data_IF_456925181368
#
_entry.id   IF_456925181368
#
_cell.length_a   1.000
_cell.length_b   1.000
_cell.length_c   1.000
_cell.angle_alpha   90.00
_cell.angle_beta   90.00
_cell.angle_gamma   90.00
#
_symmetry.space_group_name_H-M   'P 1'
#
loop_
_entity.id
_entity.type
_entity.pdbx_description
1 polymer ?
#
# COMPACT_ATOMS: atom_id res chain seq x y z
N UNK A 1 -25.98 -2.91 -23.40
CA UNK A 1 -25.07 -3.84 -24.05
C UNK A 1 -23.73 -4.08 -23.30
N UNK A 2 -23.33 -5.73 -23.43
CA UNK A 2 -22.03 -5.51 -22.86
C UNK A 2 -20.64 -4.72 -23.54
N UNK A 3 -19.96 -4.53 -22.47
CA UNK A 3 -18.65 -3.78 -23.47
C UNK A 3 -18.00 -5.28 -24.78
N UNK A 4 -17.83 -4.67 -25.75
CA UNK A 4 -17.13 -5.75 -26.95
C UNK A 4 -15.73 -6.68 -26.21
N UNK A 5 -15.20 -7.47 -26.09
CA UNK A 5 -14.28 -8.04 -25.51
C UNK A 5 -12.76 -7.36 -26.16
N UNK A 6 -13.08 -7.07 -27.22
CA UNK A 6 -11.63 -6.20 -27.63
C UNK A 6 -11.26 -4.78 -26.35
N UNK A 7 -12.44 -3.56 -26.90
CA UNK A 7 -12.98 -2.72 -25.42
C UNK A 7 -12.39 -2.77 -24.59
N UNK A 8 -12.67 -4.30 -23.84
CA UNK A 8 -12.43 -4.28 -21.93
C UNK A 8 -11.11 -4.65 -22.41
N UNK A 9 -10.48 -5.85 -23.19
CA UNK A 9 -9.04 -5.79 -22.71
C UNK A 9 -8.50 -4.43 -23.22
N UNK A 10 -8.38 -3.82 -23.93
CA UNK A 10 -7.96 -2.86 -24.36
C UNK A 10 -7.73 -1.43 -22.93
N UNK A 11 -8.70 -1.56 -22.20
CA UNK A 11 -9.62 -1.12 -21.01
C UNK A 11 -8.31 -1.80 -20.07
N UNK A 12 -8.31 -2.84 -19.82
CA UNK A 12 -7.07 -3.59 -18.94
C UNK A 12 -5.86 -3.44 -19.31
N UNK A 13 -5.48 -2.88 -20.40
CA UNK A 13 -4.31 -3.30 -20.39
C UNK A 13 -4.14 -1.39 -20.48
N UNK A 14 -4.81 -0.34 -20.45
CA UNK A 14 -4.61 0.75 -20.19
C UNK A 14 -4.54 1.13 -18.46
N UNK A 15 -5.31 0.11 -17.92
CA UNK A 15 -4.80 0.03 -16.75
C UNK A 15 -3.10 -0.17 -16.00
N UNK A 16 -3.14 -1.01 -16.41
CA UNK A 16 -1.65 -1.89 -16.09
C UNK A 16 -0.88 -1.24 -16.54
N UNK A 17 -0.66 -0.16 -17.54
CA UNK A 17 0.70 0.56 -18.49
C UNK A 17 0.58 1.91 -17.21
N UNK A 18 -0.55 2.68 -17.09
CA UNK A 18 -0.71 3.90 -16.17
C UNK A 18 0.04 3.11 -14.48
N UNK A 19 -0.56 1.97 -13.93
CA UNK A 19 0.28 1.22 -12.87
C UNK A 19 1.42 1.35 -13.18
N UNK A 20 2.10 0.57 -13.96
CA UNK A 20 3.60 0.31 -14.27
C UNK A 20 4.28 1.43 -14.62
N UNK A 21 3.56 2.46 -14.86
CA UNK A 21 4.42 3.80 -14.39
C UNK A 21 4.57 4.06 -13.26
N UNK A 22 3.91 4.43 -12.37
CA UNK A 22 3.47 4.71 -11.06
C UNK A 22 4.24 3.49 -10.33
N UNK A 23 4.22 2.78 -10.45
CA UNK A 23 4.96 1.75 -9.56
C UNK A 23 6.13 1.02 -9.96
N UNK A 24 7.03 1.85 -11.14
CA UNK A 24 8.01 1.87 -11.23
C UNK A 24 8.76 3.31 -10.50
N UNK A 25 7.93 4.42 -9.92
CA UNK A 25 8.60 5.52 -9.37
C UNK A 25 8.54 5.02 -8.16
N UNK A 26 7.50 4.48 -7.01
CA UNK A 26 7.66 4.20 -6.46
C UNK A 26 8.80 2.90 -6.03
N UNK A 27 8.73 2.08 -6.49
CA UNK A 27 10.00 1.00 -6.63
C UNK A 27 11.36 2.10 -6.82
N UNK A 28 11.57 2.54 -7.47
CA UNK A 28 12.65 3.61 -7.46
C UNK A 28 12.65 4.55 -6.34
N UNK A 29 12.02 4.66 -5.58
CA UNK A 29 12.02 5.70 -4.57
C UNK A 29 13.14 5.64 -3.33
N UNK A 30 13.81 6.40 -2.96
CA UNK A 30 14.66 5.80 -2.38
C UNK A 30 14.32 5.29 -0.52
N UNK A 31 12.97 5.46 -0.25
CA UNK A 31 11.79 5.36 1.15
C UNK A 31 12.62 3.83 0.76
N UNK A 32 11.95 2.88 -0.64
CA UNK A 32 11.71 1.73 -1.07
C UNK A 32 13.27 1.50 -1.22
N UNK A 33 14.21 2.06 -1.75
CA UNK A 33 15.90 1.42 -1.67
C UNK A 33 16.13 1.42 -0.99
N UNK A 34 16.65 2.42 0.45
CA UNK A 34 17.27 2.23 1.27
C UNK A 34 16.79 1.61 2.76
N UNK A 35 15.32 0.84 2.42
CA UNK A 35 14.11 0.35 4.12
C UNK A 35 13.84 -0.74 3.57
N UNK A 36 14.28 -1.66 2.20
CA UNK A 36 13.42 -2.57 1.75
C UNK A 36 13.08 -3.59 2.59
N UNK A 37 13.81 -3.93 4.13
CA UNK A 37 13.57 -4.91 4.99
C UNK A 37 12.74 -4.54 6.04
N UNK A 38 12.73 -2.81 6.49
CA UNK A 38 12.03 -2.07 6.96
C UNK A 38 10.70 -2.01 6.42
N UNK A 39 10.70 -1.66 5.14
CA UNK A 39 9.25 -1.99 4.72
C UNK A 39 8.40 -3.33 4.98
N UNK A 40 8.78 -4.53 4.87
CA UNK A 40 7.94 -5.39 5.02
C UNK A 40 8.17 -5.34 6.54
N UNK A 41 8.93 -5.15 7.85
CA UNK A 41 8.37 -4.83 9.27
C UNK A 41 6.95 -3.89 9.10
N UNK A 42 7.08 -2.32 8.73
CA UNK A 42 6.53 -1.65 8.87
C UNK A 42 5.21 -2.10 8.19
N UNK A 43 4.89 -2.72 7.20
CA UNK A 43 3.96 -3.09 5.93
C UNK A 43 2.95 -3.91 7.37
N UNK A 44 3.64 -4.80 8.52
CA UNK A 44 3.29 -6.18 9.09
C UNK A 44 2.73 -5.32 10.49
N UNK A 45 3.07 -4.33 10.90
CA UNK A 45 2.83 -3.62 11.83
C UNK A 45 3.87 -3.83 13.17
N UNK A 46 5.17 -4.90 12.45
CA UNK A 46 5.65 -5.39 13.82
C UNK A 46 6.94 -4.04 14.49
N UNK A 47 7.03 -4.28 16.01
CA UNK A 47 7.68 -3.52 16.86
C UNK A 47 8.53 -4.57 17.92
N UNK A 48 9.39 -3.77 18.44
CA UNK A 48 10.36 -4.24 19.21
C UNK A 48 9.73 -4.05 20.54
N UNK A 49 9.70 -5.15 21.06
CA UNK A 49 9.01 -5.00 22.76
C UNK A 49 10.23 -5.64 24.12
N UNK A 50 10.47 -5.23 25.10
CA UNK A 50 11.81 -5.28 26.06
C UNK A 50 10.81 -5.29 27.19
N UNK A 51 11.35 -6.96 27.65
CA UNK A 51 10.76 -7.27 29.04
C UNK A 51 11.63 -6.63 30.21
N UNK A 52 11.66 -5.95 31.27
CA UNK A 52 12.68 -5.25 32.28
C UNK A 52 12.32 -6.41 33.58
N UNK A 53 13.98 -6.37 34.00
CA UNK A 53 13.91 -6.93 35.29
C UNK A 53 12.90 -6.71 36.78
N UNK A 54 12.56 -5.59 36.39
CA UNK A 54 11.47 -5.17 37.47
C UNK A 54 10.34 -5.31 37.00
N UNK A 55 10.00 -6.10 36.21
CA UNK A 55 8.64 -6.44 35.64
C UNK A 55 7.58 -5.64 34.89
N UNK A 56 8.50 -4.13 34.46
CA UNK A 56 8.04 -3.52 32.83
C UNK A 56 8.07 -3.68 31.60
N UNK A 57 7.64 -3.02 30.68
CA UNK A 57 8.21 -3.62 29.52
C UNK A 57 8.31 -2.28 28.54
N UNK A 58 9.09 -1.96 28.30
CA UNK A 58 9.20 -1.24 26.59
C UNK A 58 8.43 -1.83 25.53
N UNK A 59 8.12 -0.41 25.13
CA UNK A 59 7.41 -0.60 22.89
C UNK A 59 8.72 0.08 21.91
N UNK A 60 9.39 -0.60 21.58
CA UNK A 60 10.11 0.24 20.64
C UNK A 60 9.65 0.07 18.85
N UNK A 61 9.21 0.93 18.56
CA UNK A 61 8.73 1.44 17.26
C UNK A 61 9.74 2.70 15.88
N UNK A 62 10.48 1.68 15.38
CA UNK A 62 11.13 2.35 14.15
C UNK A 62 10.70 2.81 13.09
N UNK A 63 10.57 4.01 12.94
CA UNK A 63 10.10 5.28 12.21
C UNK A 63 10.94 5.75 11.23
N UNK A 64 10.50 5.75 9.93
CA UNK A 64 11.26 6.28 8.80
C UNK A 64 11.20 7.76 9.29
N UNK A 65 12.41 8.35 8.37
CA UNK A 65 12.37 9.66 8.45
C UNK A 65 11.45 10.84 7.89
N UNK A 66 10.48 11.36 8.57
CA UNK A 66 9.60 12.36 7.65
C UNK A 66 9.58 12.08 6.36
N UNK A 67 10.63 13.14 5.76
CA UNK A 67 10.47 13.63 4.01
C UNK A 67 10.36 12.67 3.43
N UNK A 68 11.11 11.16 3.99
CA UNK A 68 11.34 10.35 2.88
C UNK A 68 9.85 9.77 3.16
N UNK A 69 8.72 9.65 4.12
CA UNK A 69 7.78 8.78 4.38
C UNK A 69 6.54 10.10 3.70
N UNK A 70 7.04 11.27 3.53
CA UNK A 70 6.10 12.18 2.83
C UNK A 70 6.01 12.09 1.24
N UNK A 71 7.48 12.04 1.00
CA UNK A 71 7.40 11.70 -0.43
C UNK A 71 6.78 10.51 -0.78
N UNK A 72 7.29 9.64 -0.22
CA UNK A 72 6.78 8.14 -0.46
C UNK A 72 4.66 8.19 -0.22
N UNK A 73 4.47 8.97 0.45
CA UNK A 73 2.92 9.07 0.77
C UNK A 73 2.54 9.67 -0.24
N UNK A 74 2.66 10.86 -0.92
CA UNK A 74 2.37 11.46 -2.34
C UNK A 74 2.72 10.65 -3.37
N UNK A 75 3.04 9.83 -3.45
CA UNK A 75 3.42 8.57 -5.13
C UNK A 75 2.36 7.53 -4.67
N UNK A 76 1.81 7.17 -3.18
CA UNK A 76 1.66 5.86 -3.27
C UNK A 76 -0.62 6.23 -3.18
N UNK A 77 -0.26 7.32 -3.01
CA UNK A 77 -1.84 7.81 -2.65
C UNK A 77 -2.38 7.67 -4.05
N UNK A 78 -2.73 7.88 -5.41
CA UNK A 78 -2.85 7.42 -6.15
C UNK A 78 -3.57 6.38 -6.23
N UNK A 79 -2.91 5.27 -5.79
CA UNK A 79 -2.96 3.61 -5.61
C UNK A 79 -4.33 3.16 -4.60
N UNK A 80 -5.21 4.18 -3.80
CA UNK A 80 -5.77 3.79 -3.19
C UNK A 80 -6.91 4.87 -3.13
N UNK A 81 -6.84 5.99 -3.51
CA UNK A 81 -8.66 6.57 -4.40
C UNK A 81 -8.69 5.37 -5.62
N UNK A 82 -10.47 5.38 -5.50
CA UNK A 82 -11.14 4.99 -6.32
C UNK A 82 -11.51 5.53 -7.84
N UNK A 83 -11.15 6.61 -7.56
CA UNK A 83 -11.43 7.85 -8.42
C UNK A 83 -10.26 8.24 -9.88
N UNK A 84 -8.98 7.16 -8.85
CA UNK A 84 -7.86 7.65 -9.60
C UNK A 84 -6.97 6.85 -10.54
N UNK A 85 -6.69 6.76 -11.80
CA UNK A 85 -6.68 5.81 -12.96
C UNK A 85 -5.49 4.99 -12.87
N UNK A 86 -4.64 5.14 -11.78
CA UNK A 86 -3.68 4.20 -11.47
C UNK A 86 -4.07 3.20 -9.89
N UNK A 87 -5.27 3.43 -9.63
CA UNK A 87 -5.96 2.32 -8.16
C UNK A 87 -5.43 1.41 -8.82
N UNK A 88 -5.71 0.15 -7.33
CA UNK A 88 -4.36 -0.37 -7.14
C UNK A 88 -5.43 -1.91 -7.23
N UNK A 89 -7.02 -1.65 -6.78
CA UNK A 89 -7.61 -2.33 -7.09
C UNK A 89 -8.35 -2.49 -8.61
N UNK A 90 -8.16 -1.56 -9.06
CA UNK A 90 -8.46 -1.77 -10.47
C UNK A 90 -7.63 -2.06 -11.52
N UNK A 91 -6.14 -2.20 -10.94
CA UNK A 91 -4.80 -3.08 -11.45
C UNK A 91 -5.04 -4.67 -10.97
N UNK A 92 -5.27 -4.97 -10.06
CA UNK A 92 -5.87 -6.34 -9.57
C UNK A 92 -6.76 -6.87 -10.20
N UNK A 93 -8.07 -5.81 -10.71
CA UNK A 93 -8.65 -6.64 -11.31
C UNK A 93 -8.23 -7.01 -13.12
N UNK A 94 -7.75 -5.68 -13.77
CA UNK A 94 -6.98 -6.15 -15.26
C UNK A 94 -6.05 -7.12 -14.89
N UNK A 95 -5.24 -7.21 -14.29
CA UNK A 95 -4.06 -9.21 -13.90
C UNK A 95 -5.33 -10.21 -13.70
N UNK A 96 -6.51 -9.83 -13.18
CA UNK A 96 -7.40 -11.18 -13.06
C UNK A 96 -7.60 -11.77 -14.11
N UNK A 97 -8.48 -10.21 -15.08
CA UNK A 97 -8.93 -10.34 -16.75
C UNK A 97 -7.73 -11.08 -17.53
N UNK A 98 -6.54 -11.03 -17.36
CA UNK A 98 -5.38 -11.83 -17.86
C UNK A 98 -5.36 -12.78 -17.49
N UNK A 99 -5.47 -13.43 -16.51
CA UNK A 99 -5.06 -14.34 -16.03
C UNK A 99 -6.11 -15.38 -16.01
N UNK A 100 -7.44 -15.19 -16.06
CA UNK A 100 -8.95 -15.89 -15.78
C UNK A 100 -8.53 -17.10 -16.54
N UNK A 101 -8.23 -17.79 -17.62
CA UNK A 101 -8.61 -18.59 -18.36
C UNK A 101 -6.82 -19.76 -17.79
N UNK A 102 -6.16 -18.97 -17.27
CA UNK A 102 -5.35 -20.24 -16.47
C UNK A 102 -5.34 -21.16 -16.21
N UNK A 103 -5.00 -22.20 -15.48
CA UNK A 103 -5.41 -23.77 -14.44
C UNK A 103 -4.96 -22.84 -13.50
N UNK A 104 -5.97 -23.56 -12.62
CA UNK A 104 -6.40 -22.73 -11.28
C UNK A 104 -4.60 -23.08 -9.97
N UNK A 105 -3.98 -23.83 -10.68
CA UNK A 105 -2.42 -24.46 -10.27
C UNK A 105 -1.52 -23.61 -10.47
N UNK A 106 -1.61 -22.89 -12.06
CA UNK A 106 -0.82 -22.17 -12.21
C UNK A 106 -0.16 -20.90 -11.41
N UNK A 107 1.32 -20.87 -11.37
CA UNK A 107 1.63 -20.15 -10.73
C UNK A 107 1.38 -18.59 -10.51
N UNK A 108 0.91 -17.82 -11.64
CA UNK A 108 0.35 -16.20 -11.78
C UNK A 108 -0.77 -16.14 -11.27
N UNK A 109 -1.50 -17.18 -11.92
CA UNK A 109 -3.00 -17.12 -11.20
C UNK A 109 -2.97 -17.33 -9.90
N UNK A 110 -2.31 -18.39 -8.85
CA UNK A 110 -2.00 -18.29 -7.74
C UNK A 110 -1.57 -16.80 -7.03
N UNK A 111 -0.38 -16.24 -7.49
CA UNK A 111 0.45 -15.54 -6.98
C UNK A 111 -1.12 -13.99 -7.02
N UNK A 112 -1.42 -13.70 -8.03
CA UNK A 112 -2.34 -12.84 -8.15
C UNK A 112 -3.66 -13.29 -7.39
N UNK A 113 -4.28 -14.47 -6.95
CA UNK A 113 -5.54 -15.17 -6.03
C UNK A 113 -4.64 -14.65 -4.77
N UNK A 114 -3.13 -14.94 -4.31
CA UNK A 114 -2.53 -14.27 -2.95
C UNK A 114 -2.54 -12.92 -2.50
N UNK A 115 -2.44 -11.95 -3.75
CA UNK A 115 -2.04 -10.47 -3.41
C UNK A 115 -3.51 -10.12 -2.86
N UNK A 116 -4.33 -10.55 -4.27
CA UNK A 116 -5.44 -9.98 -4.50
C UNK A 116 -6.73 -9.67 -3.09
N UNK A 117 -6.03 -10.95 -2.26
CA UNK A 117 -7.29 -11.54 -1.21
C UNK A 117 -6.31 -10.78 0.11
N UNK A 118 -4.79 -10.72 -0.50
CA UNK A 118 -3.79 -9.99 0.87
C UNK A 118 -4.43 -8.15 0.66
N UNK A 119 -4.18 -7.93 -0.10
CA UNK A 119 -5.11 -6.12 -1.12
C UNK A 119 -6.48 -5.84 0.11
N UNK A 120 -7.49 -6.99 -0.45
CA UNK A 120 -9.11 -6.79 0.30
C UNK A 120 -9.20 -6.61 1.84
N UNK A 121 -7.99 -7.46 2.44
CA UNK A 121 -7.74 -7.57 3.54
C UNK A 121 -7.40 -6.12 4.31
N UNK A 122 -6.37 -5.73 3.27
CA UNK A 122 -5.33 -4.46 3.91
C UNK A 122 -5.58 -3.31 2.81
N UNK A 123 -6.55 -3.27 2.60
CA UNK A 123 -7.06 -1.77 2.14
C UNK A 123 -7.57 -1.16 2.53
N UNK A 124 -6.91 0.54 3.15
CA UNK A 124 -7.06 1.24 4.08
C UNK A 124 -9.06 2.19 3.60
N UNK A 125 -9.57 1.46 4.38
CA UNK A 125 -10.77 1.88 4.03
C UNK A 125 -10.95 2.73 5.57
N UNK A 126 -12.13 4.26 5.48
CA UNK A 126 -12.49 4.76 6.58
C UNK A 126 -12.90 4.06 7.61
N UNK A 127 -12.65 4.19 8.69
CA UNK A 127 -13.57 3.16 10.14
C UNK A 127 -12.94 1.75 10.15
N UNK A 128 -12.17 1.57 9.15
CA UNK A 128 -11.33 0.45 9.47
C UNK A 128 -10.37 -0.02 9.61
N UNK A 129 -10.24 -1.01 11.22
CA UNK A 129 -9.48 -1.47 11.76
C UNK A 129 -8.17 -2.01 11.17
N UNK A 130 -7.11 -1.83 11.07
CA UNK A 130 -6.16 -3.11 10.15
C UNK A 130 -4.93 -3.47 10.96
N UNK A 131 -4.71 -2.59 11.68
CA UNK A 131 -3.59 -3.31 12.91
C UNK A 131 -4.14 -3.14 14.12
N UNK A 132 -4.37 -2.01 14.66
CA UNK A 132 -4.26 -1.24 15.88
C UNK A 132 -5.50 -0.33 16.15
N UNK A 133 -6.17 -0.10 16.99
CA UNK A 133 -6.89 0.75 17.29
C UNK A 133 -6.20 1.93 18.87
N UNK A 134 -5.98 3.54 18.95
CA UNK A 134 -5.94 3.77 19.84
C UNK A 134 -7.03 4.63 20.27
N UNK A 135 -6.83 4.15 21.91
CA UNK A 135 -8.07 5.05 22.82
C UNK A 135 -6.78 5.54 23.58
N UNK A 136 -7.66 7.20 24.03
CA UNK A 136 -6.90 8.01 25.41
C UNK A 136 -8.21 8.41 26.58
N UNK A 137 -7.84 8.35 27.50
CA UNK A 137 -8.83 8.98 28.33
C UNK A 137 -9.41 10.58 27.68
N UNK A 138 -10.85 10.05 27.80
CA UNK A 138 -11.87 11.38 27.16
C UNK A 138 -12.27 11.19 25.46
N UNK A 139 -11.26 10.86 24.86
CA UNK A 139 -11.67 10.80 23.44
C UNK A 139 -12.26 9.17 23.01
N UNK A 140 -12.56 9.33 22.06
CA UNK A 140 -13.74 7.85 21.22
C UNK A 140 -12.16 7.29 20.58
N UNK A 141 -12.02 6.15 20.80
CA UNK A 141 -11.02 4.84 19.81
C UNK A 141 -11.49 5.44 18.63
N UNK A 142 -10.27 5.01 18.02
CA UNK A 142 -9.37 5.92 16.56
C UNK A 142 -9.09 4.78 15.91
N UNK A 143 -9.50 4.06 14.74
CA UNK A 143 -8.69 2.96 13.92
C UNK A 143 -7.32 3.58 13.33
N UNK A 144 -6.24 2.84 13.16
CA UNK A 144 -5.10 3.07 12.79
C UNK A 144 -5.31 3.42 11.46
N UNK A 145 -6.17 3.40 10.35
CA UNK A 145 -6.36 3.78 8.70
C UNK A 145 -6.76 5.13 9.26
N UNK A 146 -7.97 5.23 10.02
CA UNK A 146 -7.98 6.83 10.56
C UNK A 146 -7.33 7.76 10.78
N UNK A 147 -6.44 7.66 12.03
CA UNK A 147 -5.24 7.84 12.24
C UNK A 147 -4.37 8.72 10.57
N UNK A 148 -4.02 7.40 9.80
CA UNK A 148 -3.15 7.72 9.03
C UNK A 148 -3.34 8.75 7.65
N UNK A 149 -5.09 8.39 7.71
CA UNK A 149 -5.67 9.44 6.74
C UNK A 149 -5.80 11.09 7.15
N UNK A 150 -6.46 10.88 8.78
CA UNK A 150 -5.83 12.18 9.47
C UNK A 150 -4.56 12.73 9.25
N UNK A 151 -3.89 12.16 9.26
CA UNK A 151 -2.12 12.67 8.90
C UNK A 151 -2.00 12.68 7.53
N UNK A 152 -2.62 11.74 6.35
CA UNK A 152 -1.81 11.80 4.82
C UNK A 152 -2.90 13.19 4.56
N UNK A 153 -4.03 13.40 4.72
CA UNK A 153 -5.15 14.44 4.54
C UNK A 153 -4.93 16.04 4.66
N UNK A 154 -5.47 15.67 6.03
CA UNK A 154 -5.56 16.50 7.04
C UNK A 154 -4.35 17.45 7.27
N UNK A 155 -3.26 17.11 7.99
CA UNK A 155 -1.90 17.59 7.85
C UNK A 155 -0.92 17.33 6.31
N UNK A 156 -0.86 16.62 5.81
CA UNK A 156 0.10 16.33 4.85
C UNK A 156 -0.27 17.30 3.59
N UNK A 157 -1.21 16.77 2.82
CA UNK A 157 -1.62 17.14 1.55
C UNK A 157 -2.89 18.55 1.82
N UNK A 158 -3.83 18.83 2.52
CA UNK A 158 -4.45 20.07 2.68
C UNK A 158 -4.10 20.91 4.10
N UNK A 159 -3.22 20.77 4.81
CA UNK A 159 -3.10 20.93 5.59
C UNK A 159 -4.54 21.90 6.61
N UNK A 160 -5.66 20.93 6.29
CA UNK A 160 -7.21 21.15 6.68
C UNK A 160 -7.41 20.18 8.05
N UNK A 161 -7.10 21.15 9.54
CA UNK A 161 -7.19 20.41 10.43
C UNK A 161 -8.71 19.94 10.72
N UNK A 162 -10.37 20.44 10.08
CA UNK A 162 -11.33 20.55 10.37
C UNK A 162 -11.78 18.86 9.03
N UNK A 163 -10.94 18.92 8.37
CA UNK A 163 -11.36 17.24 7.60
C UNK A 163 -11.22 16.32 8.18
N UNK A 164 -10.69 16.13 9.21
CA UNK A 164 -10.29 14.84 10.58
C UNK A 164 -10.76 15.27 11.49
N UNK A 165 -11.71 15.80 11.99
CA UNK A 165 -11.17 16.19 13.60
C UNK A 165 -11.33 15.54 14.56
N UNK A 166 -12.03 14.56 14.62
CA UNK A 166 -11.24 13.24 15.43
C UNK A 166 -9.91 12.44 15.29
N UNK A 167 -9.55 12.58 14.33
CA UNK A 167 -8.08 12.02 14.14
C UNK A 167 -7.16 13.19 14.77
N UNK A 168 -7.48 14.54 14.65
CA UNK A 168 -6.68 15.67 15.68
C UNK A 168 -6.62 15.90 16.85
N UNK A 169 -7.55 15.01 17.66
CA UNK A 169 -7.87 14.94 19.10
C UNK A 169 -6.43 14.27 19.12
N UNK A 170 -6.14 13.45 18.58
CA UNK A 170 -4.91 12.19 18.63
C UNK A 170 -3.09 13.14 18.48
N UNK A 171 -2.41 12.38 19.12
CA UNK A 171 -0.69 13.17 18.90
C UNK A 171 -0.38 13.20 17.61
N UNK A 172 0.17 14.30 16.62
CA UNK A 172 0.73 14.06 15.89
C UNK A 172 1.93 12.98 15.61
N UNK A 173 2.47 12.07 16.66
CA UNK A 173 3.25 11.03 16.73
C UNK A 173 2.39 9.90 15.96
N UNK A 174 0.91 10.02 17.10
CA UNK A 174 -0.06 8.60 16.54
C UNK A 174 -0.64 8.86 15.35
N UNK A 175 -0.49 10.04 14.54
CA UNK A 175 -1.10 10.03 12.97
C UNK A 175 0.41 9.75 12.58
N UNK A 176 1.03 9.74 12.86
CA UNK A 176 2.43 9.53 11.54
C UNK A 176 2.81 8.24 11.64
N UNK A 177 2.78 7.44 12.85
CA UNK A 177 2.84 6.11 13.11
C UNK A 177 1.96 5.52 12.47
N UNK A 178 0.49 5.52 12.48
CA UNK A 178 -0.43 5.36 11.76
C UNK A 178 -0.12 5.46 10.25
N UNK A 179 0.68 6.69 9.62
CA UNK A 179 0.70 6.99 8.13
C UNK A 179 2.13 6.08 7.79
N UNK A 180 2.62 5.66 8.54
CA UNK A 180 4.04 4.82 8.36
C UNK A 180 3.26 3.67 7.90
N UNK A 181 2.91 2.90 8.90
CA UNK A 181 1.90 1.88 8.98
C UNK A 181 1.05 1.61 7.04
N UNK A 182 0.37 2.82 7.03
CA UNK A 182 -0.53 2.10 5.85
C UNK A 182 0.43 2.87 4.51
N UNK A 183 0.86 3.97 4.25
CA UNK A 183 1.95 3.93 3.45
C UNK A 183 3.05 2.92 3.30
N UNK A 184 3.57 2.09 3.91
CA UNK A 184 3.99 0.53 3.97
C UNK A 184 3.33 0.04 3.13
N UNK A 185 2.07 -0.29 4.31
CA UNK A 185 1.31 -1.65 3.14
C UNK A 185 0.87 -1.38 1.86
N UNK A 186 0.65 -0.01 1.79
CA UNK A 186 0.24 -0.04 0.28
C UNK A 186 1.60 0.26 -1.06
N UNK A 187 2.83 0.64 -0.23
CA UNK A 187 3.93 0.46 -1.03
C UNK A 187 4.22 -0.78 -1.32
N UNK A 188 4.61 -1.91 0.21
CA UNK A 188 4.61 -3.06 -0.07
C UNK A 188 3.63 -4.26 -1.58
N UNK A 189 2.30 -3.72 -1.24
CA UNK A 189 1.27 -4.43 -2.55
C UNK A 189 2.12 -4.11 -3.67
N UNK A 190 2.14 -2.55 -4.01
CA UNK A 190 2.52 -2.10 -4.86
C UNK A 190 4.14 -2.68 -5.75
N UNK A 191 5.18 -2.99 -4.91
CA UNK A 191 5.89 -3.95 -5.73
C UNK A 191 5.68 -5.08 -5.84
N UNK A 192 4.87 -5.84 -4.95
CA UNK A 192 4.00 -7.12 -4.92
C UNK A 192 3.52 -7.21 -6.37
N UNK A 193 2.72 -6.12 -6.79
CA UNK A 193 1.77 -5.83 -7.91
C UNK A 193 2.49 -5.98 -8.91
N UNK A 194 3.54 -4.78 -9.07
CA UNK A 194 4.71 -4.79 -10.68
C UNK A 194 5.59 -5.91 -10.51
N UNK A 195 5.85 -6.77 -9.86
CA UNK A 195 6.76 -7.77 -10.04
C UNK A 195 5.61 -8.75 -10.57
N UNK A 196 4.54 -9.31 -10.28
CA UNK A 196 3.73 -10.14 -10.68
C UNK A 196 3.31 -9.65 -12.19
N UNK A 197 3.33 -8.47 -12.58
CA UNK A 197 3.44 -7.57 -14.00
C UNK A 197 4.15 -7.87 -15.03
N UNK A 198 5.98 -7.64 -13.84
CA UNK A 198 7.02 -8.30 -14.95
C UNK A 198 6.96 -10.07 -15.33
N UNK A 199 6.43 -10.48 -14.36
CA UNK A 199 6.17 -12.53 -14.56
C UNK A 199 5.05 -12.80 -15.28
N UNK A 200 3.64 -11.30 -15.58
CA UNK A 200 3.15 -12.02 -16.70
C UNK A 200 4.14 -11.61 -18.15
N UNK A 201 4.66 -10.25 -17.99
CA UNK A 201 5.09 -9.92 -19.46
C UNK A 201 6.27 -11.04 -19.69
N UNK A 202 7.00 -11.61 -19.42
CA UNK A 202 7.74 -12.48 -19.10
C UNK A 202 7.14 -13.75 -19.83
N UNK A 203 6.33 -13.91 -19.74
CA UNK A 203 4.94 -15.09 -19.93
C UNK A 203 4.28 -14.64 -21.39
N UNK A 204 4.50 -14.09 -21.69
CA UNK A 204 4.43 -13.23 -23.49
C UNK A 204 2.45 -13.07 -22.94
N UNK A 205 1.95 -12.66 -21.81
CA UNK A 205 0.62 -12.34 -21.40
C UNK A 205 0.26 -11.25 -21.32
N UNK A 206 1.45 -10.50 -21.27
CA UNK A 206 1.37 -8.88 -21.63
C UNK A 206 2.68 -8.41 -22.42
N UNK A 207 1.85 -7.55 -22.91
CA UNK A 207 3.35 -6.98 -24.65
C UNK A 207 3.46 -5.63 -23.78
N UNK A 208 3.95 -5.37 -22.85
CA UNK A 208 4.65 -4.42 -22.19
C UNK A 208 6.22 -4.14 -21.68
N UNK A 209 7.28 -3.76 -22.41
CA UNK A 209 8.66 -3.64 -21.94
C UNK A 209 8.45 -3.09 -20.37
N UNK A 210 9.09 -3.90 -19.48
CA UNK A 210 9.19 -3.35 -17.86
C UNK A 210 10.83 -3.18 -17.58
N UNK A 211 11.46 -2.44 -16.87
CA UNK A 211 12.44 -2.82 -16.83
C UNK A 211 12.70 -4.04 -15.50
N UNK A 212 13.63 -4.91 -15.36
CA UNK A 212 13.76 -5.86 -14.60
C UNK A 212 14.07 -5.28 -13.32
N UNK A 213 13.66 -5.85 -11.90
CA UNK A 213 13.37 -5.91 -10.71
C UNK A 213 14.79 -5.21 -10.23
N UNK A 214 14.58 -4.16 -9.72
CA UNK A 214 16.51 -3.61 -9.24
C UNK A 214 17.17 -4.42 -8.32
N UNK A 215 18.27 -4.76 -8.29
CA UNK A 215 18.86 -5.87 -7.25
C UNK A 215 18.63 -5.94 -5.69
N UNK A 216 18.35 -6.26 -5.30
CA UNK A 216 18.33 -6.23 -3.89
C UNK A 216 19.06 -5.44 -3.07
N UNK A 217 18.71 -4.27 -2.25
CA UNK A 217 20.14 -3.42 -1.28
C UNK A 217 20.64 -5.20 -0.33
N UNK A 218 22.21 -4.70 -0.34
CA UNK A 218 23.00 -5.97 0.27
C UNK A 218 22.81 -5.49 1.61
#
# INVERSE_FOLDING_TARGET
>A
MAPDPEELLQMHLDRLKRFVARGLIIENHSFIRQHLNRLVDWAHGRFDVTFHQDGTYSIEVDLPEREALESMAGRVRPLILDGEKANLSNTLQAIGYLVKDLPDDDSLKKAHKAINKDWKHRKPVPGRRLGYEVTRAGALPITDVDLALGWLYAEFVHADEDSHPVAMLYTSHDRYRAAVFIVSIVAYHARATLNLVRRLADRGLLDLEIPPQPPLPK
#
